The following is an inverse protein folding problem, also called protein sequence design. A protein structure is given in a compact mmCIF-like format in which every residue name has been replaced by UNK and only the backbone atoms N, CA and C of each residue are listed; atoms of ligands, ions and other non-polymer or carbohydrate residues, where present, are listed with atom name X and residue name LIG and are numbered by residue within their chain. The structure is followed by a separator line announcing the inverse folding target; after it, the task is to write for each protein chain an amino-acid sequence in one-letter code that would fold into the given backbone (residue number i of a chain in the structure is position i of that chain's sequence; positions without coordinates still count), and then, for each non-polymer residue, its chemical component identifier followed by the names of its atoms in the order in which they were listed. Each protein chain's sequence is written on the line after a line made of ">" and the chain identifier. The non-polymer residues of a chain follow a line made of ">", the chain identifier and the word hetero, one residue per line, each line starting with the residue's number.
data_IF_075097512773
#
_entry.id   IF_075097512773
#
_cell.length_a   1.000
_cell.length_b   1.000
_cell.length_c   1.000
_cell.angle_alpha   90.00
_cell.angle_beta   90.00
_cell.angle_gamma   90.00
#
_symmetry.space_group_name_H-M   'P 1'
#
loop_
_entity.id
_entity.type
_entity.pdbx_description
1 polymer ?
#
# COMPACT_ATOMS: atom_id res chain seq x y z
N UNK A 1 3.18 19.13 -27.48
CA UNK A 1 3.54 18.83 -26.06
C UNK A 1 4.11 17.75 -25.83
N UNK A 2 4.95 17.89 -24.52
CA UNK A 2 6.30 16.41 -24.41
C UNK A 2 5.71 15.33 -23.70
N UNK A 3 5.40 14.29 -23.91
CA UNK A 3 4.66 13.09 -23.76
C UNK A 3 5.12 13.07 -22.24
N UNK A 4 4.80 12.79 -21.25
CA UNK A 4 4.96 12.82 -19.22
C UNK A 4 5.17 11.14 -19.51
N UNK A 5 4.45 10.36 -20.22
CA UNK A 5 3.72 9.07 -20.18
C UNK A 5 5.07 8.51 -19.90
N UNK A 6 6.04 8.96 -21.43
CA UNK A 6 7.06 8.53 -22.11
C UNK A 6 8.21 8.27 -21.10
N UNK A 7 8.57 10.15 -20.36
CA UNK A 7 9.51 9.98 -19.48
C UNK A 7 9.64 9.37 -18.30
N UNK A 8 8.32 8.80 -17.44
CA UNK A 8 7.84 7.77 -16.01
C UNK A 8 8.22 6.31 -16.81
N UNK A 9 7.68 5.99 -17.68
CA UNK A 9 8.13 4.73 -18.24
C UNK A 9 9.85 4.17 -18.56
N UNK A 10 10.25 5.51 -18.80
CA UNK A 10 12.07 5.48 -19.39
C UNK A 10 12.49 5.78 -17.97
N UNK A 11 12.00 6.37 -16.62
CA UNK A 11 12.70 6.70 -15.30
C UNK A 11 12.56 5.08 -14.82
N UNK A 12 11.70 4.49 -14.98
CA UNK A 12 11.13 3.50 -14.31
C UNK A 12 11.95 2.55 -14.88
N UNK A 13 12.17 2.14 -15.91
CA UNK A 13 13.36 1.59 -16.95
C UNK A 13 14.40 1.55 -16.52
N UNK A 14 15.07 2.72 -16.42
CA UNK A 14 16.80 3.35 -16.33
C UNK A 14 16.61 3.24 -14.45
N UNK A 15 15.80 3.50 -13.79
CA UNK A 15 15.94 3.25 -12.20
C UNK A 15 15.93 1.25 -12.16
N UNK A 16 15.15 0.60 -13.07
CA UNK A 16 15.06 -0.76 -12.59
C UNK A 16 16.67 -1.18 -13.22
N UNK A 17 17.36 -0.98 -14.11
CA UNK A 17 18.51 -1.23 -14.53
C UNK A 17 19.61 -1.34 -13.95
N UNK A 18 19.08 0.09 -13.54
CA UNK A 18 20.26 0.94 -12.38
C UNK A 18 20.76 -0.34 -11.08
N UNK A 19 19.69 -0.57 -10.66
CA UNK A 19 18.95 -1.24 -9.52
C UNK A 19 19.73 -3.02 -9.61
N UNK A 20 19.66 -3.30 -11.52
CA UNK A 20 19.78 -4.89 -11.08
C UNK A 20 21.36 -4.86 -11.61
N UNK A 21 22.32 -3.77 -12.15
CA UNK A 21 23.65 -3.52 -12.43
C UNK A 21 24.18 -2.95 -10.91
N UNK A 22 23.81 -2.46 -9.96
CA UNK A 22 24.28 -2.29 -8.68
C UNK A 22 24.14 -3.46 -7.90
N UNK A 23 23.07 -4.58 -8.15
CA UNK A 23 23.21 -5.74 -7.70
C UNK A 23 24.14 -6.90 -7.83
N UNK A 24 24.47 -6.40 -9.34
CA UNK A 24 25.70 -7.77 -9.84
C UNK A 24 26.91 -6.72 -9.39
N UNK A 25 27.03 -5.65 -8.96
CA UNK A 25 28.29 -4.69 -8.30
C UNK A 25 29.07 -4.81 -7.25
N UNK A 26 27.55 -5.04 -6.04
CA UNK A 26 27.59 -5.00 -4.84
C UNK A 26 27.93 -6.41 -4.22
N UNK A 27 28.88 -6.51 -3.33
CA UNK A 27 28.09 -7.76 -2.48
C UNK A 27 26.73 -7.78 -2.18
N UNK A 28 26.30 -8.86 -2.24
CA UNK A 28 24.86 -9.28 -1.75
C UNK A 28 24.51 -8.84 -0.80
N UNK A 29 25.19 -9.37 0.16
CA UNK A 29 24.56 -8.71 1.71
C UNK A 29 24.63 -7.30 1.93
N UNK A 30 25.33 -6.29 1.31
CA UNK A 30 25.86 -4.71 0.69
C UNK A 30 24.54 -4.06 0.38
N UNK A 31 23.89 -5.24 -0.83
CA UNK A 31 23.21 -4.45 -1.78
C UNK A 31 21.08 -4.78 -1.10
N UNK A 32 21.40 -6.07 -0.28
CA UNK A 32 20.05 -5.88 0.45
C UNK A 32 20.13 -5.22 1.47
N UNK A 33 21.37 -4.41 2.24
CA UNK A 33 20.76 -4.20 3.03
C UNK A 33 20.62 -2.19 2.69
N UNK A 34 20.96 -1.95 1.33
CA UNK A 34 20.02 -0.61 1.02
C UNK A 34 19.47 -0.57 0.74
N UNK A 35 19.04 -1.54 -0.08
CA UNK A 35 17.57 -2.28 -0.77
C UNK A 35 16.12 -2.32 0.55
N UNK A 36 16.65 -2.67 1.85
CA UNK A 36 15.59 -2.93 2.72
C UNK A 36 15.68 -1.34 3.61
N UNK A 37 16.86 -0.61 3.32
CA UNK A 37 16.65 0.70 3.98
C UNK A 37 15.80 1.58 3.05
N UNK A 38 16.42 1.76 2.06
CA UNK A 38 15.33 2.15 0.69
C UNK A 38 13.36 1.76 1.11
N UNK A 39 13.15 0.82 1.38
CA UNK A 39 12.25 -0.43 1.48
C UNK A 39 11.46 0.48 2.75
N UNK A 40 12.23 0.66 3.80
CA UNK A 40 11.79 1.67 5.21
C UNK A 40 11.22 2.87 5.01
N UNK A 41 12.36 3.48 4.12
CA UNK A 41 12.39 4.86 3.87
C UNK A 41 10.47 5.04 2.90
N UNK A 42 10.62 3.90 2.04
CA UNK A 42 9.14 4.08 0.97
C UNK A 42 8.21 3.89 2.10
N UNK A 43 8.16 2.96 2.95
CA UNK A 43 6.95 2.74 3.66
C UNK A 43 6.71 3.69 4.84
N UNK A 44 7.27 4.04 5.27
CA UNK A 44 7.61 5.58 6.40
C UNK A 44 6.93 6.68 5.68
N UNK A 45 7.27 7.12 4.16
CA UNK A 45 6.74 7.72 3.21
C UNK A 45 5.51 7.89 3.08
N UNK A 46 4.81 6.51 2.77
CA UNK A 46 3.56 5.98 2.07
C UNK A 46 2.66 6.12 3.37
N UNK A 47 3.23 5.90 4.69
CA UNK A 47 2.54 5.60 5.91
C UNK A 47 2.10 7.46 6.46
N UNK A 48 2.88 8.01 6.22
CA UNK A 48 2.92 9.94 6.47
C UNK A 48 1.84 10.39 5.49
N UNK A 49 1.82 10.23 4.24
CA UNK A 49 0.75 10.67 3.36
C UNK A 49 0.21 10.09 3.18
N UNK A 50 -0.64 9.09 3.66
CA UNK A 50 -1.89 8.39 3.82
C UNK A 50 -2.74 9.57 5.40
N UNK A 51 -1.48 8.69 6.41
CA UNK A 51 -2.21 10.11 7.56
C UNK A 51 -2.35 11.17 7.00
N UNK A 52 -1.76 12.03 6.28
CA UNK A 52 -1.99 13.73 6.11
C UNK A 52 -3.50 13.49 5.44
N UNK A 53 -3.55 12.35 4.25
CA UNK A 53 -5.06 12.36 3.50
C UNK A 53 -5.80 12.26 4.54
N UNK A 54 -5.97 11.23 4.93
CA UNK A 54 -7.45 11.08 6.13
C UNK A 54 -7.30 11.91 7.25
N UNK A 55 -6.05 12.61 7.99
CA UNK A 55 -7.11 13.84 8.61
C UNK A 55 -6.69 15.34 8.05
N UNK A 56 -6.66 15.23 6.44
CA UNK A 56 -7.34 16.11 6.28
C UNK A 56 -8.51 16.42 5.56
N UNK A 57 -9.22 15.25 5.20
CA UNK A 57 -10.47 15.03 4.72
C UNK A 57 -11.63 14.84 6.10
N UNK A 58 -10.92 14.33 7.19
CA UNK A 58 -11.72 14.69 8.64
C UNK A 58 -11.86 15.86 8.79
N UNK A 59 -10.74 16.63 8.55
CA UNK A 59 -10.79 17.95 9.05
C UNK A 59 -11.76 19.13 8.22
N UNK A 60 -11.59 18.81 6.92
CA UNK A 60 -12.76 19.60 5.90
C UNK A 60 -13.95 19.16 5.89
N UNK A 61 -14.30 18.44 6.37
CA UNK A 61 -16.08 17.56 6.41
C UNK A 61 -17.18 18.89 6.95
N UNK A 62 -18.15 18.70 6.02
CA UNK A 62 -19.03 19.61 6.29
C UNK A 62 -19.49 18.75 7.37
N UNK A 63 -20.22 19.89 8.84
CA UNK A 63 -20.65 18.81 9.78
C UNK A 63 -22.32 18.48 9.33
N UNK A 64 -22.83 18.77 7.92
CA UNK A 64 -24.15 18.35 7.98
C UNK A 64 -24.43 17.05 7.56
N UNK A 65 -23.32 15.86 7.11
CA UNK A 65 -23.28 14.67 6.48
C UNK A 65 -23.89 13.94 7.64
N UNK A 66 -24.90 13.12 7.07
CA UNK A 66 -25.90 12.04 8.35
C UNK A 66 -24.84 10.89 7.63
N UNK A 67 -24.10 10.36 8.24
CA UNK A 67 -23.62 8.80 7.82
C UNK A 67 -24.52 7.45 9.35
N UNK A 68 -24.52 6.71 8.66
CA UNK A 68 -25.39 5.64 9.66
C UNK A 68 -23.99 5.27 10.97
N UNK A 69 -22.44 5.12 10.18
CA UNK A 69 -20.92 5.10 10.82
C UNK A 69 -20.79 6.91 10.58
N UNK A 70 -20.00 7.22 11.84
CA UNK A 70 -19.74 8.76 11.62
C UNK A 70 -18.18 8.68 10.28
N UNK A 71 -18.35 9.41 9.49
CA UNK A 71 -17.35 9.69 8.06
C UNK A 71 -15.90 9.36 8.49
N UNK A 72 -15.58 10.23 9.84
CA UNK A 72 -14.34 9.56 10.73
C UNK A 72 -13.84 8.34 10.84
N UNK A 73 -14.99 7.19 11.10
CA UNK A 73 -14.62 6.48 11.48
C UNK A 73 -14.72 5.18 9.66
N UNK A 74 -14.90 5.67 8.27
CA UNK A 74 -15.17 5.12 7.17
C UNK A 74 -13.44 5.76 6.67
N UNK A 75 -13.32 7.17 7.27
CA UNK A 75 -12.06 7.52 6.79
C UNK A 75 -10.68 6.96 7.34
N UNK A 76 -10.78 6.46 8.86
CA UNK A 76 -9.91 5.57 9.49
C UNK A 76 -10.13 3.85 8.76
N UNK A 77 -11.04 3.43 8.58
CA UNK A 77 -11.27 2.31 7.74
C UNK A 77 -9.89 2.18 6.32
N UNK A 78 -10.64 3.21 5.73
CA UNK A 78 -9.51 3.15 4.92
C UNK A 78 -8.35 3.23 4.64
N UNK A 79 -7.58 4.26 5.54
CA UNK A 79 -6.27 4.20 6.82
C UNK A 79 -5.49 2.79 6.69
N UNK A 80 -6.07 2.42 7.61
CA UNK A 80 -6.06 0.93 8.20
C UNK A 80 -6.19 -0.35 6.80
N UNK A 81 -6.93 0.20 6.04
CA UNK A 81 -7.06 -0.69 4.94
C UNK A 81 -5.92 -0.59 3.98
N UNK A 82 -5.60 0.52 3.26
CA UNK A 82 -4.51 1.32 2.53
C UNK A 82 -3.43 0.77 3.27
N UNK A 83 -3.10 0.59 5.06
CA UNK A 83 -2.05 0.49 5.86
C UNK A 83 -1.58 -1.05 5.63
N UNK A 84 -2.62 -1.97 5.59
CA UNK A 84 -2.59 -3.52 5.58
C UNK A 84 -1.57 -4.07 4.53
N UNK A 85 -2.32 -2.93 2.58
CA UNK A 85 -1.98 -3.38 1.86
C UNK A 85 -0.36 -3.01 1.51
N UNK A 86 -0.10 -1.95 2.06
CA UNK A 86 1.23 -1.23 1.69
C UNK A 86 2.05 -2.45 3.13
N UNK A 87 1.32 -2.89 4.46
CA UNK A 87 2.19 -3.99 5.10
C UNK A 87 2.33 -5.09 4.49
N UNK A 88 1.72 -5.78 3.83
CA UNK A 88 1.39 -6.87 2.68
C UNK A 88 2.78 -6.77 1.84
N UNK A 89 2.70 -5.64 1.06
CA UNK A 89 3.64 -5.67 -0.34
C UNK A 89 5.05 -5.45 0.28
N UNK A 90 5.56 -4.92 1.77
CA UNK A 90 6.66 -4.62 2.56
C UNK A 90 6.97 -6.49 3.31
N UNK A 91 5.77 -7.22 3.79
CA UNK A 91 6.04 -8.34 3.88
C UNK A 91 6.51 -9.06 2.47
N UNK A 92 6.20 -8.91 1.62
CA UNK A 92 6.22 -9.85 0.45
C UNK A 92 7.81 -9.41 -0.26
N UNK A 93 8.06 -8.53 0.21
CA UNK A 93 10.07 -7.61 -0.52
C UNK A 93 10.59 -8.25 0.69
N UNK A 94 10.26 -8.74 2.22
CA UNK A 94 10.99 -8.72 3.19
C UNK A 94 11.09 -10.55 2.67
N UNK A 95 10.24 -11.16 2.93
CA UNK A 95 10.21 -12.97 2.27
C UNK A 95 11.11 -12.75 1.21
N UNK A 96 10.99 -12.05 0.04
CA UNK A 96 11.41 -12.21 -1.00
C UNK A 96 13.19 -12.27 -1.10
N UNK A 97 13.24 -11.02 0.11
CA UNK A 97 14.74 -10.56 0.08
C UNK A 97 15.45 -11.09 1.40
N UNK A 98 15.18 -11.75 2.03
CA UNK A 98 15.68 -12.96 2.96
C UNK A 98 15.25 -14.18 2.81
N UNK A 99 14.27 -15.05 2.40
CA UNK A 99 14.28 -16.36 2.71
C UNK A 99 14.24 -16.80 1.65
N UNK A 100 14.69 -18.15 1.37
CA UNK A 100 14.89 -18.73 0.25
C UNK A 100 14.17 -20.26 0.11
N UNK A 101 14.15 -20.94 -1.13
CA UNK A 101 13.31 -22.18 -1.30
C UNK A 101 12.13 -22.47 -1.04
N UNK A 102 12.14 -23.34 0.01
CA UNK A 102 11.00 -24.08 0.31
C UNK A 102 10.33 -22.89 1.66
N UNK A 103 11.33 -22.43 2.60
CA UNK A 103 10.56 -21.41 3.73
C UNK A 103 9.85 -19.90 3.20
N UNK A 104 10.64 -19.40 2.17
CA UNK A 104 9.80 -18.75 1.34
C UNK A 104 8.58 -18.54 1.04
N UNK A 105 8.41 -19.98 -0.39
CA UNK A 105 7.25 -20.24 -0.55
C UNK A 105 5.97 -20.26 0.70
N UNK A 106 6.34 -21.02 1.35
CA UNK A 106 5.72 -21.35 2.38
C UNK A 106 4.89 -20.03 3.65
N UNK A 107 6.27 -19.07 3.70
CA UNK A 107 6.08 -17.98 3.88
C UNK A 107 4.93 -17.14 3.19
N UNK A 108 4.77 -17.46 2.09
CA UNK A 108 4.24 -16.32 0.58
C UNK A 108 2.70 -16.92 1.13
N UNK A 109 2.37 -18.16 1.13
CA UNK A 109 1.32 -19.14 1.29
C UNK A 109 0.33 -18.55 2.57
N UNK A 110 1.14 -18.77 3.61
CA UNK A 110 0.80 -18.58 4.76
C UNK A 110 0.13 -16.71 4.79
N UNK A 111 1.21 -15.60 4.41
CA UNK A 111 0.60 -14.42 4.15
C UNK A 111 -0.70 -14.20 2.98
N UNK A 112 -0.67 -14.89 2.02
CA UNK A 112 -1.33 -15.12 1.21
C UNK A 112 -3.10 -15.43 1.84
N UNK A 113 -3.07 -16.65 2.66
CA UNK A 113 -4.17 -16.76 3.50
C UNK A 113 -4.55 -15.93 4.61
N UNK A 114 -3.82 -14.67 5.42
CA UNK A 114 -4.10 -13.93 6.29
C UNK A 114 -4.56 -13.04 5.68
N UNK A 115 -4.22 -12.58 4.07
CA UNK A 115 -5.08 -11.37 3.63
C UNK A 115 -6.01 -11.45 2.94
N UNK A 116 -6.53 -13.02 2.47
CA UNK A 116 -7.70 -13.10 2.28
C UNK A 116 -8.59 -13.01 3.58
N UNK A 117 -8.21 -13.90 4.73
CA UNK A 117 -9.22 -13.64 5.70
C UNK A 117 -9.07 -12.64 6.29
N UNK A 118 -8.39 -11.65 6.35
CA UNK A 118 -8.32 -10.00 6.58
C UNK A 118 -9.47 -9.13 5.79
N UNK A 119 -9.56 -9.80 4.12
CA UNK A 119 -10.27 -9.16 3.67
C UNK A 119 -11.63 -9.45 3.53
N UNK A 120 -11.93 -10.70 4.01
CA UNK A 120 -12.98 -11.17 4.65
C UNK A 120 -13.65 -10.24 5.35
N UNK A 121 -13.03 -10.23 6.64
CA UNK A 121 -13.41 -9.22 7.72
C UNK A 121 -13.41 -7.61 7.49
N UNK A 122 -13.10 -7.59 7.00
CA UNK A 122 -12.88 -5.90 5.97
C UNK A 122 -14.69 -5.88 5.45
N UNK A 123 -14.68 -6.78 4.51
CA UNK A 123 -15.65 -6.71 3.61
C UNK A 123 -17.16 -6.57 4.51
N UNK A 124 -17.29 -7.57 5.43
CA UNK A 124 -17.87 -7.31 6.68
C UNK A 124 -18.64 -5.93 7.30
N UNK A 125 -17.40 -5.62 7.19
CA UNK A 125 -17.91 -4.08 8.06
C UNK A 125 -18.04 -3.43 7.21
N UNK A 126 -17.45 -3.10 5.51
CA UNK A 126 -17.86 -2.11 4.64
C UNK A 126 -18.69 -2.75 4.40
N UNK A 127 -19.70 -3.91 4.00
CA UNK A 127 -21.30 -3.82 3.87
C UNK A 127 -22.24 -3.25 5.18
N UNK A 128 -21.63 -2.90 6.15
CA UNK A 128 -22.39 -1.94 6.97
C UNK A 128 -22.24 -0.55 6.97
N UNK A 129 -21.49 0.05 5.99
CA UNK A 129 -20.58 1.47 5.91
C UNK A 129 -21.35 2.10 4.61
N UNK A 130 -21.99 3.04 4.40
CA UNK A 130 -22.44 3.68 3.21
C UNK A 130 -21.76 3.91 2.47
N UNK A 131 -20.53 3.74 2.30
CA UNK A 131 -19.36 3.92 1.29
C UNK A 131 -19.62 3.65 -0.07
N UNK A 132 -20.20 2.87 -0.47
CA UNK A 132 -20.93 1.99 -1.67
C UNK A 132 -22.10 3.00 -2.49
N UNK A 133 -22.91 3.22 -1.28
CA UNK A 133 -24.01 4.08 -1.85
C UNK A 133 -24.10 5.29 -1.89
N UNK A 134 -22.95 6.06 -1.52
CA UNK A 134 -22.80 7.76 -1.43
C UNK A 134 -22.14 8.31 -2.38
N UNK A 135 -21.66 7.05 -3.71
CA UNK A 135 -20.92 7.30 -4.68
C UNK A 135 -22.17 6.80 -6.12
N UNK A 136 -22.77 6.32 -5.70
CA UNK A 136 -23.60 5.72 -6.95
C UNK A 136 -25.10 6.49 -6.91
N UNK A 137 -25.33 7.83 -6.08
CA UNK A 137 -26.25 9.25 -6.34
C UNK A 137 -25.85 10.38 -6.54
N UNK A 138 -24.57 10.12 -6.91
CA UNK A 138 -24.51 11.62 -7.58
C UNK A 138 -24.43 11.47 -9.13
N UNK A 139 -24.88 10.82 -9.67
CA UNK A 139 -24.64 10.60 -10.84
C UNK A 139 -26.48 10.90 -11.53
N UNK A 140 -27.45 12.05 -11.39
CA UNK A 140 -28.36 12.57 -11.85
C UNK A 140 -28.46 13.94 -12.23
#
# INVERSE_FOLDING_TARGET
>A
MKNSEANDNFTLFASSIAFAVLSDILDKQIYTKILTAIMILVLIFVVIRNLKFTLYHIKNENPNIQTFISVKVDYWLLFVRNLVIYGFLASLFFVTAYLNGRTMWLSILALVIVIIAFFIVISKFEDKTDIINSEENHTD
#
